data_IF_737234581959
#
_entry.id   IF_737234581959
#
_cell.length_a   1.000
_cell.length_b   1.000
_cell.length_c   1.000
_cell.angle_alpha   90.00
_cell.angle_beta   90.00
_cell.angle_gamma   90.00
#
_symmetry.space_group_name_H-M   'P 1'
#
loop_
_entity.id
_entity.type
_entity.pdbx_description
1 polymer ?
#
# COMPACT_ATOMS: atom_id res chain seq x y z
N UNK A 1 -29.05 41.14 -60.53
CA UNK A 1 -27.95 40.13 -59.33
C UNK A 1 -27.46 39.59 -60.06
N UNK A 2 -26.08 39.33 -59.84
CA UNK A 2 -25.14 38.76 -60.60
C UNK A 2 -24.76 37.30 -60.28
N UNK A 3 -25.13 36.38 -61.38
CA UNK A 3 -25.13 34.86 -61.08
C UNK A 3 -23.32 34.54 -60.53
N UNK A 4 -22.79 35.02 -60.39
CA UNK A 4 -21.12 35.27 -60.50
C UNK A 4 -21.25 35.50 -58.64
N UNK A 5 -21.68 36.38 -58.37
CA UNK A 5 -21.68 36.96 -57.13
C UNK A 5 -22.63 35.73 -56.12
N UNK A 6 -23.55 34.77 -56.38
CA UNK A 6 -24.31 33.49 -55.99
C UNK A 6 -23.29 32.52 -56.01
N UNK A 7 -22.62 32.22 -56.68
CA UNK A 7 -22.04 31.45 -56.94
C UNK A 7 -20.46 31.53 -55.95
N UNK A 8 -19.86 32.54 -56.10
CA UNK A 8 -19.26 32.82 -54.85
C UNK A 8 -19.04 32.62 -53.33
N UNK A 9 -20.49 33.16 -53.11
CA UNK A 9 -21.12 33.12 -51.61
C UNK A 9 -21.08 31.95 -51.33
N UNK A 10 -21.63 30.77 -52.21
CA UNK A 10 -22.22 29.63 -51.69
C UNK A 10 -20.57 28.21 -51.87
N UNK A 11 -19.92 28.80 -52.54
CA UNK A 11 -18.50 27.92 -52.00
C UNK A 11 -17.70 28.66 -51.34
N UNK A 12 -18.03 29.56 -50.85
CA UNK A 12 -17.64 30.07 -49.49
C UNK A 12 -18.55 29.72 -48.30
N UNK A 13 -19.30 29.02 -48.50
CA UNK A 13 -20.10 28.46 -47.33
C UNK A 13 -19.69 27.45 -46.93
N UNK A 14 -19.70 26.50 -48.25
CA UNK A 14 -19.37 25.20 -48.04
C UNK A 14 -17.84 25.05 -47.47
N UNK A 15 -17.17 25.65 -47.69
CA UNK A 15 -15.54 25.36 -47.06
C UNK A 15 -16.28 26.50 -45.50
N UNK A 16 -16.51 27.04 -45.24
CA UNK A 16 -16.61 26.99 -44.06
C UNK A 16 -17.28 26.28 -43.30
N UNK A 17 -18.17 25.28 -43.79
CA UNK A 17 -19.03 24.26 -43.43
C UNK A 17 -18.25 22.81 -43.15
N UNK A 18 -16.55 23.26 -44.07
CA UNK A 18 -15.77 21.70 -44.51
C UNK A 18 -15.24 22.31 -43.06
N UNK A 19 -14.61 23.15 -42.90
CA UNK A 19 -13.75 23.26 -41.86
C UNK A 19 -14.13 23.46 -40.52
N UNK A 20 -15.95 23.77 -40.20
CA UNK A 20 -15.85 23.32 -39.12
C UNK A 20 -16.63 22.02 -38.76
N UNK A 21 -17.14 21.23 -39.78
CA UNK A 21 -16.80 19.35 -39.67
C UNK A 21 -15.32 19.20 -39.19
N UNK A 22 -14.34 19.56 -39.85
CA UNK A 22 -13.30 18.63 -39.53
C UNK A 22 -12.59 19.20 -38.31
N UNK A 23 -12.98 20.24 -38.17
CA UNK A 23 -12.33 21.06 -36.41
C UNK A 23 -12.99 19.97 -35.23
N UNK A 24 -13.92 19.86 -35.41
CA UNK A 24 -15.21 18.97 -34.30
C UNK A 24 -14.36 17.45 -33.79
N UNK A 25 -14.12 16.88 -34.84
CA UNK A 25 -13.61 15.87 -33.97
C UNK A 25 -12.21 16.02 -33.93
N UNK A 26 -11.59 16.67 -34.28
CA UNK A 26 -9.85 17.18 -33.53
C UNK A 26 -9.92 17.50 -32.09
N UNK A 27 -11.46 18.55 -31.90
CA UNK A 27 -11.34 18.96 -30.60
C UNK A 27 -11.72 17.98 -29.41
N UNK A 28 -12.62 16.74 -30.39
CA UNK A 28 -13.18 15.61 -29.52
C UNK A 28 -11.61 15.15 -28.76
N UNK A 29 -11.25 14.37 -30.13
CA UNK A 29 -9.29 14.10 -30.16
C UNK A 29 -8.50 14.53 -28.77
N UNK A 30 -8.85 16.15 -28.42
CA UNK A 30 -8.05 16.88 -27.83
C UNK A 30 -8.31 16.65 -26.79
N UNK A 31 -9.94 17.01 -26.33
CA UNK A 31 -10.38 16.49 -25.05
C UNK A 31 -10.80 15.47 -24.62
N UNK A 32 -11.06 14.57 -25.31
CA UNK A 32 -10.60 12.85 -24.61
C UNK A 32 -8.99 12.62 -24.31
N UNK A 33 -8.10 13.57 -24.90
CA UNK A 33 -6.70 12.91 -24.53
C UNK A 33 -6.52 14.21 -23.43
N UNK A 34 -6.63 15.00 -22.86
CA UNK A 34 -6.60 15.73 -21.88
C UNK A 34 -7.17 15.22 -20.65
N UNK A 35 -8.71 14.63 -20.66
CA UNK A 35 -9.50 14.19 -19.92
C UNK A 35 -8.26 12.53 -19.58
N UNK A 36 -7.99 12.07 -20.41
CA UNK A 36 -7.39 10.71 -20.41
C UNK A 36 -5.98 11.05 -19.41
N UNK A 37 -5.47 12.43 -19.23
CA UNK A 37 -4.15 12.90 -18.94
C UNK A 37 -4.66 13.23 -17.85
N UNK A 38 -5.37 14.25 -17.54
CA UNK A 38 -5.99 14.62 -16.16
C UNK A 38 -5.92 13.42 -14.73
N UNK A 39 -4.84 13.71 -14.46
CA UNK A 39 -4.94 12.63 -12.75
C UNK A 39 -5.95 12.50 -12.09
N UNK A 40 -6.64 11.80 -11.91
CA UNK A 40 -7.77 11.68 -10.82
C UNK A 40 -7.63 12.52 -9.52
N UNK A 41 -7.79 13.99 -8.91
CA UNK A 41 -7.68 14.17 -7.73
C UNK A 41 -8.79 14.05 -6.75
N UNK A 42 -8.69 12.85 -5.94
CA UNK A 42 -9.18 12.22 -5.23
C UNK A 42 -9.25 13.44 -4.13
N UNK A 43 -9.93 13.59 -3.53
CA UNK A 43 -10.47 14.39 -1.94
C UNK A 43 -10.73 13.82 -1.21
N UNK A 44 -10.60 13.74 -0.11
CA UNK A 44 -10.32 12.75 1.37
C UNK A 44 -10.84 13.91 2.32
N UNK A 45 -11.92 13.73 2.64
CA UNK A 45 -12.54 14.46 3.86
C UNK A 45 -11.75 13.96 5.24
N UNK A 46 -10.95 14.78 5.68
CA UNK A 46 -10.60 14.65 6.88
C UNK A 46 -10.98 15.16 8.16
N UNK A 47 -11.46 15.33 9.43
CA UNK A 47 -11.81 15.37 10.37
C UNK A 47 -10.72 15.73 11.67
N UNK A 48 -10.23 16.69 11.31
CA UNK A 48 -9.33 17.65 11.92
C UNK A 48 -9.77 18.48 13.07
N UNK A 49 -9.88 18.47 14.19
CA UNK A 49 -10.30 19.32 15.34
C UNK A 49 -12.15 19.30 15.40
N UNK A 50 -12.53 18.09 15.08
CA UNK A 50 -14.07 17.91 14.96
C UNK A 50 -14.87 18.98 13.71
N UNK A 51 -13.96 19.33 12.92
CA UNK A 51 -14.50 19.92 11.79
C UNK A 51 -13.89 19.14 10.40
N UNK A 52 -15.06 19.06 9.56
CA UNK A 52 -14.70 18.32 8.32
C UNK A 52 -13.63 19.08 7.78
N UNK A 53 -12.56 19.50 7.29
CA UNK A 53 -11.59 19.75 5.95
C UNK A 53 -11.90 18.83 5.10
N UNK A 54 -12.07 19.60 3.74
CA UNK A 54 -11.35 18.52 2.43
C UNK A 54 -10.29 18.90 2.10
N UNK A 55 -9.35 18.30 1.94
CA UNK A 55 -8.31 18.06 1.71
C UNK A 55 -8.23 17.51 -0.03
N UNK A 56 -7.32 18.01 -0.74
CA UNK A 56 -7.22 17.94 -2.06
C UNK A 56 -6.01 16.97 -1.95
N UNK A 57 -5.82 15.24 -2.00
CA UNK A 57 -4.44 14.32 -2.67
C UNK A 57 -4.53 14.61 -3.37
N UNK A 58 -3.26 14.33 -3.89
CA UNK A 58 -2.43 14.22 -5.28
C UNK A 58 -2.13 13.07 -5.17
N UNK A 59 -3.16 12.08 -5.92
CA UNK A 59 -2.02 10.64 -5.93
C UNK A 59 -1.74 10.76 -7.20
N UNK A 60 -0.50 10.16 -6.61
CA UNK A 60 0.85 10.66 -7.33
C UNK A 60 1.01 9.27 -7.52
N UNK A 61 1.32 9.24 -9.05
CA UNK A 61 0.96 8.23 -9.94
C UNK A 61 1.97 7.50 -9.88
N UNK A 62 3.44 7.56 -8.98
CA UNK A 62 4.48 6.93 -8.59
C UNK A 62 4.41 5.92 -8.22
N UNK A 63 4.73 5.01 -7.42
CA UNK A 63 4.41 3.93 -6.50
C UNK A 63 5.05 4.70 -5.46
N UNK A 64 4.21 4.74 -4.59
CA UNK A 64 4.50 5.55 -2.87
C UNK A 64 5.96 4.87 -1.99
N UNK A 65 5.78 3.64 -2.80
CA UNK A 65 7.42 2.64 -2.18
C UNK A 65 7.89 2.52 -2.87
N UNK A 66 8.83 2.75 -3.13
CA UNK A 66 10.06 2.13 -3.61
C UNK A 66 10.97 0.93 -2.83
N UNK A 67 12.05 0.25 -3.31
CA UNK A 67 12.70 -0.92 -2.92
C UNK A 67 12.61 -0.75 -1.36
N UNK A 68 13.64 0.28 -1.18
CA UNK A 68 14.12 0.04 0.17
C UNK A 68 13.12 1.36 1.19
N UNK A 69 11.97 1.65 0.97
CA UNK A 69 10.94 1.80 1.39
C UNK A 69 10.49 0.94 2.07
N UNK A 70 10.01 -0.19 1.05
CA UNK A 70 9.36 -1.39 1.89
C UNK A 70 9.82 -1.85 2.51
N UNK A 71 11.94 -2.47 1.89
CA UNK A 71 12.42 -3.22 3.24
C UNK A 71 12.44 -2.47 4.51
N UNK A 72 12.25 -1.18 4.56
CA UNK A 72 12.72 -0.48 5.59
C UNK A 72 11.36 -0.32 6.64
N UNK A 73 10.32 -0.36 6.09
CA UNK A 73 8.87 -0.80 6.66
C UNK A 73 9.05 -2.29 6.96
N UNK A 74 9.32 -3.03 6.60
CA UNK A 74 9.41 -4.35 6.94
C UNK A 74 10.49 -4.81 8.37
N UNK A 75 11.43 -4.30 7.93
CA UNK A 75 12.22 -4.35 9.11
C UNK A 75 11.48 -3.92 10.48
N UNK A 76 11.05 -2.28 10.34
CA UNK A 76 9.69 -1.92 11.22
C UNK A 76 8.62 -2.73 11.69
N UNK A 77 7.80 -3.30 10.67
CA UNK A 77 6.71 -3.56 10.96
C UNK A 77 6.93 -5.43 11.78
N UNK A 78 7.87 -6.02 11.33
CA UNK A 78 8.89 -7.53 12.21
C UNK A 78 9.29 -7.19 13.30
N UNK A 79 9.69 -5.97 13.44
CA UNK A 79 10.21 -5.26 15.04
C UNK A 79 9.04 -5.43 15.92
N UNK A 80 7.96 -4.36 15.62
CA UNK A 80 6.87 -4.48 15.89
C UNK A 80 6.27 -6.00 17.00
N UNK A 81 6.41 -6.89 15.70
CA UNK A 81 5.17 -8.27 16.10
C UNK A 81 5.97 -9.16 17.31
N UNK A 82 7.56 -9.18 17.15
CA UNK A 82 8.52 -10.04 17.84
C UNK A 82 8.27 -9.18 19.10
N UNK A 83 8.55 -8.07 19.46
CA UNK A 83 8.53 -7.28 20.53
C UNK A 83 6.80 -7.28 21.39
N UNK A 84 6.69 -8.21 22.57
CA UNK A 84 5.86 -8.17 23.22
C UNK A 84 6.42 -8.34 24.44
N UNK A 85 5.17 -8.05 25.38
CA UNK A 85 5.27 -7.87 27.09
C UNK A 85 3.32 -8.76 27.14
N UNK A 86 3.78 -10.30 28.12
CA UNK A 86 2.26 -10.69 28.29
C UNK A 86 1.01 -9.79 28.63
N UNK A 87 1.57 -8.63 29.25
CA UNK A 87 0.25 -7.78 29.83
C UNK A 87 -0.25 -6.70 28.62
N UNK A 88 0.70 -6.43 27.53
CA UNK A 88 0.28 -5.71 26.79
C UNK A 88 0.15 -6.40 25.38
N UNK A 89 0.68 -7.43 24.80
CA UNK A 89 0.52 -8.28 23.51
C UNK A 89 -0.78 -8.18 22.98
N UNK A 90 -2.32 -8.57 23.56
CA UNK A 90 -3.49 -7.76 23.19
C UNK A 90 -3.62 -6.78 22.16
N UNK A 91 -3.32 -5.49 22.63
CA UNK A 91 -2.96 -4.21 21.69
C UNK A 91 -2.09 -4.25 21.15
N UNK A 92 -1.37 -4.64 20.95
CA UNK A 92 -0.29 -5.76 19.49
C UNK A 92 -0.61 -6.38 18.60
N UNK A 93 -1.08 -7.54 19.22
CA UNK A 93 -2.19 -7.77 18.37
C UNK A 93 -3.24 -7.29 17.39
N UNK A 94 -4.14 -6.49 18.30
CA UNK A 94 -5.72 -5.66 17.89
C UNK A 94 -4.52 -4.30 16.79
N UNK A 95 -3.80 -4.03 17.13
CA UNK A 95 -2.86 -2.95 16.49
C UNK A 95 -2.45 -3.95 14.85
N UNK A 96 -2.18 -5.11 14.57
CA UNK A 96 -1.51 -5.84 13.53
C UNK A 96 -2.32 -5.35 12.56
N UNK A 97 -3.80 -4.95 12.60
CA UNK A 97 -4.78 -4.50 11.46
C UNK A 97 -4.80 -3.91 10.27
N UNK A 98 -3.65 -2.83 11.07
CA UNK A 98 -2.75 -1.97 10.14
C UNK A 98 -2.01 -2.59 9.46
N UNK A 99 -1.29 -3.26 9.51
CA UNK A 99 0.25 -3.84 8.86
C UNK A 99 -0.37 -5.27 8.23
N UNK A 100 -1.12 -5.36 7.93
CA UNK A 100 -1.38 -7.05 7.76
C UNK A 100 -2.76 -6.56 6.36
N UNK A 101 -2.34 -7.69 5.46
CA UNK A 101 -4.21 -7.27 4.55
C UNK A 101 -4.86 -8.23 5.53
N UNK A 102 -6.69 -7.69 5.29
CA UNK A 102 -7.88 -8.55 5.74
C UNK A 102 -7.94 -9.87 5.57
N UNK A 103 -7.07 -10.43 4.77
CA UNK A 103 -7.02 -12.01 4.40
C UNK A 103 -6.23 -12.51 5.69
N UNK A 104 -4.77 -11.49 5.73
CA UNK A 104 -4.09 -12.70 6.35
C UNK A 104 -4.05 -12.49 7.66
N UNK A 105 -4.41 -11.05 8.38
CA UNK A 105 -4.77 -10.56 9.75
C UNK A 105 -5.60 -11.96 11.07
N UNK A 106 -6.27 -12.78 10.66
CA UNK A 106 -7.55 -13.62 11.38
C UNK A 106 -6.48 -14.62 11.55
N UNK A 107 -5.63 -15.57 10.97
CA UNK A 107 -4.39 -15.94 10.92
C UNK A 107 -3.58 -15.92 11.79
N UNK A 108 -2.71 -14.25 11.24
CA UNK A 108 -1.77 -14.14 12.20
C UNK A 108 -2.26 -14.27 13.59
N UNK A 109 -3.44 -13.21 14.15
CA UNK A 109 -4.10 -13.17 15.65
C UNK A 109 -3.75 -15.21 16.14
N UNK A 110 -4.31 -15.69 15.58
CA UNK A 110 -4.56 -17.00 15.60
C UNK A 110 -3.21 -18.11 15.99
N UNK A 111 -2.22 -17.66 15.13
CA UNK A 111 -1.14 -18.18 15.29
C UNK A 111 0.10 -17.73 16.03
N UNK A 112 -0.34 -16.32 16.31
CA UNK A 112 1.15 -15.26 17.02
C UNK A 112 0.20 -15.74 18.20
N UNK A 113 -1.10 -15.11 18.41
CA UNK A 113 -1.03 -15.23 19.74
C UNK A 113 -1.06 -16.82 20.51
N UNK A 114 -1.43 -17.63 19.65
CA UNK A 114 -1.05 -19.29 19.89
C UNK A 114 0.97 -19.63 20.47
N UNK A 115 1.20 -19.00 19.79
CA UNK A 115 2.72 -18.62 20.28
C UNK A 115 3.09 -17.83 21.90
N UNK A 116 2.66 -16.70 21.62
CA UNK A 116 2.14 -15.80 22.69
C UNK A 116 2.53 -16.74 23.47
N UNK A 117 1.04 -17.72 24.06
CA UNK A 117 0.57 -18.07 24.93
C UNK A 117 1.83 -19.43 25.32
N UNK A 118 1.94 -20.69 24.35
CA UNK A 118 3.25 -21.06 24.46
C UNK A 118 4.50 -20.33 25.41
N UNK A 119 4.74 -19.67 25.04
CA UNK A 119 5.97 -18.97 25.75
C UNK A 119 5.50 -18.57 27.16
N UNK A 120 4.54 -17.77 27.54
CA UNK A 120 4.19 -17.54 28.65
C UNK A 120 3.76 -19.10 29.52
N UNK A 121 3.00 -20.25 29.17
CA UNK A 121 3.06 -21.61 29.83
C UNK A 121 4.62 -22.03 30.03
N UNK A 122 5.39 -21.74 29.40
CA UNK A 122 6.99 -22.14 29.26
C UNK A 122 8.12 -20.94 30.34
N UNK A 123 7.00 -20.11 31.11
CA UNK A 123 7.48 -18.72 32.18
C UNK A 123 8.08 -18.22 31.03
N UNK A 124 8.25 -17.64 30.00
CA UNK A 124 8.60 -16.59 28.82
C UNK A 124 7.36 -15.57 29.31
N UNK A 125 7.65 -14.31 29.74
CA UNK A 125 6.17 -12.60 29.74
C UNK A 125 6.91 -11.86 28.96
N UNK A 126 8.26 -11.93 28.23
CA UNK A 126 8.55 -10.73 27.25
C UNK A 126 9.55 -11.57 26.58
N UNK A 127 9.05 -11.23 25.16
CA UNK A 127 10.20 -11.45 24.16
C UNK A 127 10.72 -9.89 23.79
N UNK A 128 11.93 -9.51 23.57
CA UNK A 128 12.72 -8.72 22.72
C UNK A 128 13.51 -8.97 21.79
N UNK A 129 12.90 -8.38 20.54
CA UNK A 129 13.48 -8.78 19.04
C UNK A 129 14.18 -7.78 18.62
N UNK A 130 15.19 -7.95 17.77
CA UNK A 130 15.76 -7.33 16.80
C UNK A 130 16.15 -7.77 15.23
N UNK A 131 16.04 -6.89 14.40
CA UNK A 131 16.14 -7.30 13.36
C UNK A 131 17.33 -7.37 13.02
N UNK A 132 18.66 -8.64 12.48
CA UNK A 132 20.20 -8.76 12.94
C UNK A 132 20.75 -8.10 11.49
N UNK A 133 20.32 -8.14 10.51
CA UNK A 133 20.67 -7.98 8.94
C UNK A 133 19.24 -7.28 8.54
N UNK A 134 19.73 -6.25 7.28
CA UNK A 134 18.83 -5.47 6.55
C UNK A 134 17.78 -6.94 5.91
N UNK A 135 16.74 -6.44 5.49
CA UNK A 135 15.97 -7.73 4.89
C UNK A 135 16.52 -7.21 3.81
N UNK A 136 16.55 -8.84 3.33
CA UNK A 136 16.69 -9.27 1.86
C UNK A 136 15.16 -9.44 1.29
N UNK A 137 15.40 -8.58 -0.15
CA UNK A 137 14.55 -9.26 -1.10
C UNK A 137 14.71 -10.63 -1.89
N UNK A 138 13.84 -11.35 -1.86
CA UNK A 138 13.93 -12.72 -2.40
C UNK A 138 13.26 -13.31 -3.74
N UNK A 139 12.43 -12.50 -3.57
CA UNK A 139 10.94 -12.47 -4.55
C UNK A 139 10.15 -11.16 -5.25
N UNK A 140 10.16 -10.31 -6.21
CA UNK A 140 8.84 -10.22 -6.57
C UNK A 140 8.11 -10.74 -7.62
N UNK A 141 6.72 -10.24 -7.39
CA UNK A 141 5.92 -11.03 -8.34
C UNK A 141 4.89 -10.55 -8.75
N UNK A 142 4.23 -9.93 -9.95
CA UNK A 142 2.92 -9.17 -9.93
C UNK A 142 1.72 -10.57 -10.41
N UNK A 143 0.33 -10.28 -9.44
CA UNK A 143 -0.44 -11.36 -9.63
C UNK A 143 -2.25 -10.13 -10.03
N UNK A 144 -2.91 -10.27 -11.13
CA UNK A 144 -3.39 -9.69 -11.57
C UNK A 144 -3.75 -8.01 -11.21
N UNK A 145 -2.48 -7.86 -11.55
CA UNK A 145 -1.54 -6.00 -11.51
C UNK A 145 -1.34 -5.71 -10.23
N UNK A 146 -1.49 -6.36 -9.17
CA UNK A 146 -0.87 -6.55 -7.71
C UNK A 146 0.37 -6.95 -7.82
N UNK A 147 1.57 -5.95 -7.47
CA UNK A 147 2.55 -6.54 -6.96
C UNK A 147 2.72 -7.00 -5.32
N UNK A 148 3.60 -7.91 -5.36
CA UNK A 148 3.65 -8.50 -4.25
C UNK A 148 5.63 -8.74 -4.18
N UNK A 149 6.07 -8.45 -2.58
CA UNK A 149 7.21 -8.08 -2.64
C UNK A 149 7.90 -9.23 -1.17
N UNK A 150 8.54 -10.29 -1.09
CA UNK A 150 8.48 -11.33 -0.61
C UNK A 150 10.46 -11.13 0.00
N UNK A 151 10.12 -11.26 1.53
CA UNK A 151 11.53 -10.59 1.89
C UNK A 151 12.21 -11.54 2.94
N UNK A 152 13.38 -11.80 3.20
CA UNK A 152 13.99 -13.10 3.84
C UNK A 152 14.20 -11.76 5.20
N UNK A 153 14.03 -12.38 6.37
CA UNK A 153 14.90 -11.24 7.55
C UNK A 153 15.44 -12.52 8.29
N UNK A 154 16.54 -11.65 9.21
CA UNK A 154 16.86 -12.39 10.45
C UNK A 154 16.82 -11.79 11.82
N UNK A 155 16.12 -12.55 12.70
CA UNK A 155 16.14 -11.50 14.08
C UNK A 155 16.85 -12.72 14.73
N UNK A 156 17.07 -11.53 16.58
CA UNK A 156 17.67 -12.18 17.39
C UNK A 156 16.50 -11.94 18.73
N UNK A 157 16.41 -12.87 19.25
CA UNK A 157 15.15 -12.65 20.24
C UNK A 157 15.28 -13.15 21.44
N UNK A 158 15.51 -12.34 22.57
CA UNK A 158 15.35 -12.52 23.80
C UNK A 158 14.13 -12.80 24.70
N UNK A 159 13.56 -13.98 25.07
CA UNK A 159 12.84 -14.38 25.39
C UNK A 159 13.32 -14.08 27.75
N UNK A 160 12.48 -13.59 28.03
CA UNK A 160 12.78 -12.89 29.06
C UNK A 160 12.05 -14.04 30.06
N UNK A 161 12.19 -14.58 31.53
CA UNK A 161 11.38 -15.26 32.40
C UNK A 161 12.16 -14.38 34.12
N UNK A 162 11.07 -14.64 34.81
CA UNK A 162 11.60 -14.53 36.30
C UNK A 162 13.18 -14.49 36.69
N UNK A 163 13.47 -15.87 36.02
CA UNK A 163 15.07 -16.47 36.47
C UNK A 163 15.55 -17.00 35.46
N UNK A 164 15.48 -16.94 34.54
CA UNK A 164 16.13 -17.39 33.09
C UNK A 164 15.37 -16.10 32.25
N UNK A 165 17.12 -16.47 31.10
CA UNK A 165 16.67 -15.77 29.47
C UNK A 165 16.96 -16.72 28.67
N UNK A 166 16.53 -16.83 27.42
CA UNK A 166 16.46 -17.72 27.13
C UNK A 166 16.45 -16.76 25.41
N UNK A 167 17.42 -17.33 24.45
CA UNK A 167 18.14 -16.78 22.83
C UNK A 167 17.40 -17.84 22.11
N UNK A 168 17.42 -17.06 21.38
CA UNK A 168 16.76 -17.51 19.89
C UNK A 168 16.61 -16.63 18.23
N UNK A 169 17.22 -17.16 17.56
CA UNK A 169 17.77 -16.49 16.30
C UNK A 169 16.21 -17.30 15.39
N UNK A 170 15.64 -16.06 14.75
CA UNK A 170 14.52 -16.73 13.92
C UNK A 170 15.02 -16.24 12.42
N UNK A 171 14.51 -17.24 11.38
CA UNK A 171 13.83 -16.65 10.10
C UNK A 171 13.32 -16.44 9.71
N UNK A 172 13.07 -15.21 9.11
CA UNK A 172 11.25 -14.92 8.76
C UNK A 172 10.91 -14.98 7.10
N UNK A 173 10.28 -15.09 6.77
CA UNK A 173 9.47 -15.05 5.56
C UNK A 173 8.22 -13.86 5.55
N UNK A 174 8.56 -12.89 4.91
CA UNK A 174 7.31 -11.54 5.04
C UNK A 174 6.87 -11.49 3.45
N UNK A 175 5.90 -11.49 3.21
CA UNK A 175 5.55 -11.27 1.76
C UNK A 175 4.65 -10.14 2.15
N UNK A 176 4.76 -9.35 1.29
CA UNK A 176 4.08 -7.44 1.30
C UNK A 176 3.45 -7.49 -0.06
N UNK A 177 2.00 -7.22 0.13
CA UNK A 177 1.54 -7.16 -0.80
C UNK A 177 1.25 -5.38 -1.21
N UNK A 178 1.15 -5.08 -2.48
CA UNK A 178 1.14 -3.67 -2.65
C UNK A 178 -0.45 -3.22 -2.67
N UNK A 179 -1.09 -2.66 -1.87
CA UNK A 179 -2.64 -2.76 -1.66
C UNK A 179 -3.14 -1.34 -2.14
N UNK A 180 -4.63 -0.49 -2.41
CA UNK A 180 -4.72 0.52 -2.91
C UNK A 180 -5.19 1.27 -1.11
N UNK A 181 -4.77 3.27 -1.88
CA UNK A 181 -5.16 3.79 -0.60
C UNK A 181 -6.27 3.34 0.04
N UNK A 182 -7.56 3.03 -0.63
CA UNK A 182 -8.86 2.58 -0.19
C UNK A 182 -9.11 1.49 0.53
N UNK A 183 -8.22 0.23 0.51
CA UNK A 183 -7.93 -0.66 0.94
C UNK A 183 -6.89 -0.57 2.73
N UNK A 184 -5.59 0.29 2.32
CA UNK A 184 -5.06 0.50 3.31
C UNK A 184 -4.01 1.76 3.06
N UNK A 185 -4.33 2.92 4.39
CA UNK A 185 -3.90 4.11 4.00
C UNK A 185 -2.27 4.48 4.11
N UNK A 186 -1.54 3.10 4.17
CA UNK A 186 0.11 2.90 3.67
C UNK A 186 0.09 2.32 2.31
N UNK A 187 -0.58 2.29 1.39
CA UNK A 187 -0.36 1.46 0.28
C UNK A 187 0.38 0.50 0.41
N UNK A 188 0.68 -0.15 1.67
CA UNK A 188 1.27 -1.30 1.81
C UNK A 188 0.59 -2.50 3.07
N UNK A 189 0.31 -3.75 2.63
CA UNK A 189 0.33 -4.28 3.61
C UNK A 189 1.00 -6.17 3.84
N UNK A 190 1.00 -6.40 4.80
CA UNK A 190 1.93 -7.75 5.05
C UNK A 190 0.57 -8.88 4.81
N UNK A 191 0.37 -9.97 3.40
CA UNK A 191 0.28 -11.15 3.22
C UNK A 191 0.44 -12.34 3.67
N UNK A 192 1.96 -12.23 4.19
CA UNK A 192 1.75 -13.89 4.60
C UNK A 192 2.91 -13.43 5.78
N UNK A 193 3.39 -14.02 6.79
CA UNK A 193 4.41 -14.42 7.62
C UNK A 193 4.40 -15.47 8.43
N UNK A 194 5.95 -16.11 7.92
CA UNK A 194 6.24 -17.24 8.29
C UNK A 194 7.36 -17.05 9.24
N UNK A 195 7.13 -17.92 10.42
CA UNK A 195 8.87 -17.75 11.42
C UNK A 195 9.16 -19.48 11.69
N UNK A 196 10.44 -19.33 11.13
CA UNK A 196 11.72 -20.66 11.74
C UNK A 196 11.99 -20.80 12.61
#
# INVERSE_FOLDING_TARGET
MDIKTVSKSTNFSVIIMIIVFLSLPVLMLMTNFNLKNASPSNFIAVQIEGEPKIKKVIVQESPVHNAESIKSWVKISTNYFLNYDINNFIPMLKGGNKYMTRRFYPSFVLNHGKRIRENAINGFYISSSVVIEDPVLTSKAVVNGISYYKYYVKTSTIYKAETKNAYKNHEIIVTVKLESPEDNLRGIAIDELVIK
#
